data_IF_743398575859
#
_entry.id   IF_743398575859
#
_cell.length_a   1.000
_cell.length_b   1.000
_cell.length_c   1.000
_cell.angle_alpha   90.00
_cell.angle_beta   90.00
_cell.angle_gamma   90.00
#
_symmetry.space_group_name_H-M   'P 1'
#
loop_
_entity.id
_entity.type
_entity.pdbx_description
1 polymer ?
#
# COMPACT_ATOMS: atom_id res chain seq x y z
N UNK A 1 -33.40 28.41 15.70
CA UNK A 1 -32.78 27.27 14.86
C UNK A 1 -31.53 26.94 14.85
N UNK A 2 -31.37 25.59 15.92
CA UNK A 2 -29.66 25.00 15.70
C UNK A 2 -29.25 24.55 14.68
N UNK A 3 -28.61 24.71 13.48
CA UNK A 3 -27.60 23.31 12.44
C UNK A 3 -26.63 22.90 13.13
N UNK A 4 -26.89 21.80 13.88
CA UNK A 4 -25.99 20.75 14.21
C UNK A 4 -25.14 20.94 13.30
N UNK A 5 -23.86 21.49 13.34
CA UNK A 5 -22.81 20.92 12.55
C UNK A 5 -21.71 19.30 12.94
N UNK A 6 -22.50 18.33 12.44
CA UNK A 6 -21.64 16.76 12.51
C UNK A 6 -20.21 16.95 12.57
N UNK A 7 -19.15 17.24 13.39
CA UNK A 7 -17.88 17.49 13.53
C UNK A 7 -17.29 15.77 13.65
N UNK A 8 -17.46 14.97 12.47
CA UNK A 8 -17.37 13.22 12.79
C UNK A 8 -16.28 13.27 11.13
N UNK A 9 -15.23 14.38 11.03
CA UNK A 9 -14.19 13.97 10.03
C UNK A 9 -13.26 13.29 11.37
N UNK A 10 -13.37 12.50 12.13
CA UNK A 10 -12.38 11.87 12.61
C UNK A 10 -10.98 10.91 11.47
N UNK A 11 -10.04 12.09 11.43
CA UNK A 11 -9.18 11.57 10.75
C UNK A 11 -8.54 10.22 11.52
N UNK A 12 -8.85 9.12 10.88
CA UNK A 12 -8.51 7.73 11.09
C UNK A 12 -7.27 7.65 11.61
N UNK A 13 -6.90 7.79 12.63
CA UNK A 13 -5.56 6.87 13.15
C UNK A 13 -5.76 5.57 12.90
N UNK A 14 -4.63 4.87 12.65
CA UNK A 14 -4.44 3.44 12.63
C UNK A 14 -5.16 2.47 13.95
N UNK A 15 -6.07 1.84 14.07
CA UNK A 15 -6.33 1.49 14.76
C UNK A 15 -5.62 0.89 15.88
N UNK A 16 -5.50 0.74 17.10
CA UNK A 16 -4.73 0.10 18.24
C UNK A 16 -4.50 -1.19 17.90
N UNK A 17 -2.77 -1.36 17.91
CA UNK A 17 -2.62 -3.10 17.50
C UNK A 17 -2.93 -4.06 18.36
N UNK A 18 -3.95 -5.03 17.88
CA UNK A 18 -4.29 -6.32 18.71
C UNK A 18 -3.24 -6.94 18.85
N UNK A 19 -2.21 -6.91 19.88
CA UNK A 19 -1.02 -7.64 19.79
C UNK A 19 -1.64 -9.81 20.16
N UNK A 20 -1.07 -10.21 19.19
CA UNK A 20 -1.23 -11.46 18.94
C UNK A 20 -0.63 -12.58 20.18
N UNK A 21 -1.45 -13.18 20.86
CA UNK A 21 -0.58 -13.33 22.07
C UNK A 21 0.62 -14.37 21.48
N UNK A 22 2.05 -14.67 21.56
CA UNK A 22 2.56 -15.58 20.88
C UNK A 22 3.22 -15.51 19.77
N UNK A 23 3.76 -14.34 19.18
CA UNK A 23 4.61 -14.27 18.11
C UNK A 23 5.59 -13.57 18.43
N UNK A 24 6.98 -14.35 18.38
CA UNK A 24 8.31 -14.00 18.46
C UNK A 24 8.54 -12.44 17.67
N UNK A 25 8.90 -11.51 18.54
CA UNK A 25 9.11 -10.34 17.80
C UNK A 25 10.14 -9.99 16.77
N UNK A 26 10.32 -10.75 16.25
CA UNK A 26 10.60 -10.63 14.72
C UNK A 26 10.09 -9.39 13.63
N UNK A 27 10.65 -8.48 13.14
CA UNK A 27 9.81 -7.29 12.64
C UNK A 27 8.87 -7.85 11.75
N UNK A 28 8.13 -7.62 12.63
CA UNK A 28 6.61 -7.95 11.58
C UNK A 28 5.95 -6.55 10.64
N UNK A 29 6.09 -6.97 9.43
CA UNK A 29 5.71 -5.59 8.14
C UNK A 29 4.34 -5.30 7.75
N UNK A 30 3.52 -6.63 8.44
CA UNK A 30 2.11 -6.45 8.23
C UNK A 30 1.42 -7.76 8.69
N UNK A 31 0.13 -8.09 7.98
CA UNK A 31 -0.34 -9.30 8.68
C UNK A 31 -1.96 -9.28 7.38
N UNK A 32 -2.22 -10.42 7.43
CA UNK A 32 -3.25 -10.83 5.94
C UNK A 32 -4.90 -10.75 7.14
N UNK A 33 -5.69 -10.16 6.50
CA UNK A 33 -7.05 -9.76 6.88
C UNK A 33 -7.85 -10.92 5.81
N UNK A 34 -8.98 -11.28 6.46
CA UNK A 34 -9.87 -12.28 5.32
C UNK A 34 -10.55 -11.78 4.67
N UNK A 35 -11.43 -10.12 5.70
CA UNK A 35 -13.04 -9.78 5.26
C UNK A 35 -12.20 -7.94 5.99
N UNK A 36 -11.88 -7.11 4.56
CA UNK A 36 -11.75 -7.67 2.82
C UNK A 36 -10.17 -8.42 2.96
N UNK A 37 -10.58 -8.79 1.95
CA UNK A 37 -9.17 -10.04 1.95
C UNK A 37 -7.89 -9.09 1.42
N UNK A 38 -7.04 -8.63 2.37
CA UNK A 38 -5.85 -7.57 2.08
C UNK A 38 -4.98 -8.16 2.47
N UNK A 39 -3.37 -7.62 2.22
CA UNK A 39 -2.71 -7.33 3.12
C UNK A 39 -2.51 -6.34 3.57
N UNK A 40 -2.30 -6.06 5.01
CA UNK A 40 -2.16 -4.76 6.12
C UNK A 40 -0.63 -4.88 6.36
N UNK A 41 0.31 -3.53 5.49
CA UNK A 41 1.03 -2.96 5.41
C UNK A 41 1.37 -1.81 6.97
N UNK A 42 2.19 -2.92 8.14
CA UNK A 42 2.29 -1.83 9.17
C UNK A 42 3.59 -0.87 9.08
N UNK A 43 4.36 -1.25 8.81
CA UNK A 43 5.92 -0.34 8.25
C UNK A 43 6.10 -0.15 6.71
N UNK A 44 6.56 1.02 6.93
CA UNK A 44 7.04 1.05 5.31
C UNK A 44 8.09 0.46 5.09
N UNK A 45 9.40 0.49 5.98
CA UNK A 45 10.79 0.10 6.30
C UNK A 45 10.93 -1.68 5.38
N UNK A 46 9.69 -2.16 4.90
CA UNK A 46 10.71 -2.98 4.39
C UNK A 46 11.39 -3.65 3.46
N UNK A 47 12.20 -4.64 3.95
CA UNK A 47 13.44 -4.89 3.14
C UNK A 47 13.58 -4.85 1.62
N UNK A 48 12.27 -4.90 1.27
CA UNK A 48 12.36 -4.72 -0.62
C UNK A 48 10.83 -3.98 -0.59
N UNK A 49 10.55 -3.11 -1.58
CA UNK A 49 9.94 -2.84 -1.92
C UNK A 49 8.07 -3.82 -2.24
N UNK A 50 7.35 -3.78 -1.46
CA UNK A 50 5.94 -4.51 -1.33
C UNK A 50 4.93 -4.30 -2.96
N UNK A 51 4.79 -4.73 -3.87
CA UNK A 51 3.90 -4.13 -4.86
C UNK A 51 2.44 -4.38 -5.10
N UNK A 52 1.99 -3.65 -5.33
CA UNK A 52 0.38 -4.28 -5.76
C UNK A 52 0.01 -3.66 -7.10
N UNK A 53 -0.74 -4.71 -8.13
CA UNK A 53 -0.85 -4.63 -9.50
C UNK A 53 -2.18 -4.41 -9.20
N UNK A 54 -2.88 -3.08 -9.85
CA UNK A 54 -4.12 -3.19 -10.33
C UNK A 54 -4.64 -3.23 -11.74
N UNK A 55 -5.21 -4.18 -12.42
CA UNK A 55 -5.55 -3.96 -13.32
C UNK A 55 -7.14 -4.51 -13.80
N UNK A 56 -7.43 -3.69 -15.42
CA UNK A 56 -8.80 -4.35 -15.65
C UNK A 56 -8.33 -5.06 -16.91
N UNK A 57 -7.45 -5.26 -17.40
CA UNK A 57 -6.98 -6.36 -18.64
C UNK A 57 -6.28 -5.64 -19.16
N UNK A 58 -6.61 -4.37 -19.95
CA UNK A 58 -6.26 -3.54 -20.80
C UNK A 58 -4.98 -1.90 -20.43
N UNK A 59 -5.26 -1.43 -19.24
CA UNK A 59 -4.92 -0.77 -18.29
C UNK A 59 -4.54 -1.54 -16.99
N UNK A 60 -2.98 -1.11 -17.10
CA UNK A 60 -2.23 -1.87 -15.38
C UNK A 60 -1.46 -0.99 -14.82
N UNK A 61 -1.57 -1.23 -13.77
CA UNK A 61 -0.56 -0.04 -12.94
C UNK A 61 -0.04 -0.61 -11.69
N UNK A 62 1.30 -0.65 -11.36
CA UNK A 62 2.27 -1.05 -10.26
C UNK A 62 2.29 -0.24 -9.37
N UNK A 63 1.81 -0.39 -8.04
CA UNK A 63 2.14 0.66 -6.75
C UNK A 63 3.08 0.11 -5.52
N UNK A 64 3.97 0.58 -5.37
CA UNK A 64 4.68 -0.24 -3.92
C UNK A 64 4.02 0.51 -2.81
N UNK A 65 4.23 -0.06 -1.58
CA UNK A 65 3.60 1.02 -0.26
C UNK A 65 4.33 1.93 -0.15
N UNK A 66 5.04 2.71 -1.07
CA UNK A 66 5.85 4.26 -0.57
C UNK A 66 5.57 5.03 -1.92
N UNK A 67 4.26 4.36 -2.24
CA UNK A 67 3.86 4.90 -3.80
C UNK A 67 4.24 5.21 -4.98
N UNK A 68 5.74 4.98 -5.01
CA UNK A 68 6.18 4.48 -6.16
C UNK A 68 6.06 3.65 -6.99
N UNK A 69 5.82 3.58 -8.24
CA UNK A 69 5.00 2.98 -9.13
C UNK A 69 5.37 3.30 -10.72
N UNK A 70 4.58 2.46 -11.97
CA UNK A 70 4.71 2.55 -13.09
C UNK A 70 3.04 2.23 -13.39
N UNK A 71 2.59 2.94 -14.82
CA UNK A 71 1.32 2.62 -15.25
C UNK A 71 1.74 1.96 -16.95
N UNK A 72 0.47 1.05 -17.55
CA UNK A 72 1.24 0.98 -18.99
C UNK A 72 -0.30 0.80 -19.15
N UNK A 73 -0.62 0.38 -20.82
CA UNK A 73 -1.45 0.38 -21.60
C UNK A 73 -0.94 -1.17 -22.72
N UNK A 74 -2.12 -1.93 -22.34
CA UNK A 74 -1.97 -3.36 -23.36
C UNK A 74 -0.74 -4.08 -23.15
N UNK A 75 0.42 -3.01 -23.44
CA UNK A 75 1.82 -4.18 -23.00
C UNK A 75 2.73 -3.29 -22.08
N UNK A 76 3.56 -3.95 -21.37
CA UNK A 76 3.83 -2.89 -20.22
C UNK A 76 5.50 -2.33 -20.81
N UNK A 77 5.96 -3.63 -21.89
CA UNK A 77 7.19 -3.01 -22.51
C UNK A 77 6.89 -1.89 -23.57
N UNK A 78 6.25 -1.60 -24.11
CA UNK A 78 5.84 -0.40 -25.52
C UNK A 78 5.01 0.08 -25.30
N UNK A 79 4.08 -0.21 -23.90
CA UNK A 79 3.27 1.27 -23.55
C UNK A 79 3.34 1.76 -22.25
N UNK A 80 4.57 2.29 -21.98
CA UNK A 80 4.33 2.61 -20.50
C UNK A 80 4.00 4.04 -20.54
N UNK A 81 2.87 4.59 -19.55
CA UNK A 81 2.39 5.84 -19.25
C UNK A 81 2.97 6.69 -18.36
N UNK A 82 3.74 6.10 -17.58
CA UNK A 82 4.90 6.61 -16.40
C UNK A 82 6.12 5.98 -16.82
N UNK A 83 6.87 6.68 -16.18
CA UNK A 83 8.25 6.10 -15.83
C UNK A 83 8.73 5.46 -14.82
N UNK A 84 8.90 3.69 -14.98
CA UNK A 84 9.86 3.86 -13.32
C UNK A 84 10.93 3.54 -13.75
N UNK A 85 11.93 3.92 -12.79
CA UNK A 85 13.29 3.88 -12.59
C UNK A 85 13.62 2.63 -11.79
N UNK A 86 13.93 1.15 -12.80
CA UNK A 86 14.36 -0.07 -12.13
C UNK A 86 15.69 0.00 -10.84
N UNK A 87 16.16 0.86 -10.65
CA UNK A 87 17.63 0.81 -10.02
C UNK A 87 18.33 2.06 -9.27
N UNK A 88 17.13 3.07 -8.73
CA UNK A 88 17.59 4.03 -8.15
C UNK A 88 17.76 3.39 -6.33
N UNK A 89 19.59 2.73 -6.48
CA UNK A 89 20.02 2.62 -5.05
C UNK A 89 19.45 3.65 -4.20
N UNK A 90 18.60 3.87 -3.21
CA UNK A 90 18.43 4.86 -2.41
C UNK A 90 20.21 5.57 -1.74
N UNK A 91 20.18 6.75 -1.82
CA UNK A 91 21.75 6.79 -1.47
C UNK A 91 21.20 7.09 0.42
N UNK A 92 22.51 6.32 0.81
CA UNK A 92 22.37 6.26 2.54
C UNK A 92 23.14 7.67 2.85
#
# INVERSE_FOLDING_TARGET
MSAKQNSNTKFLMPLPRKKIPGTDLRKQWGYFEDNPRVFRVISTDTPRPWINLITNGEYGAFFSQHGMGYSFYLTPKMCEVTRWSLNESRPR
#
